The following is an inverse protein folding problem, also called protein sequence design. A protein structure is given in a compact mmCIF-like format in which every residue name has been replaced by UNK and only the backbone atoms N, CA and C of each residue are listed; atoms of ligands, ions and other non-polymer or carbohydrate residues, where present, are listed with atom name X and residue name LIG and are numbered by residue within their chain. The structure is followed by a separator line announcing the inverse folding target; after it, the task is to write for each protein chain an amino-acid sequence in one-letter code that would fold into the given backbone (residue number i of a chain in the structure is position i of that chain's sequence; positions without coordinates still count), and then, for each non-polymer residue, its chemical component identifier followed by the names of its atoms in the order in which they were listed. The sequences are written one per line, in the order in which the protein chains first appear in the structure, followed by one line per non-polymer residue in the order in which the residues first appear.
data_IF_415760374838
#
_entry.id   IF_415760374838
#
_cell.length_a   1.000
_cell.length_b   1.000
_cell.length_c   1.000
_cell.angle_alpha   90.00
_cell.angle_beta   90.00
_cell.angle_gamma   90.00
#
_symmetry.space_group_name_H-M   'P 1'
#
loop_
_entity.id
_entity.type
_entity.pdbx_description
1 polymer ?
#
# COMPACT_ATOMS: atom_id res chain seq x y z
N UNK A 1 -1.10 13.77 27.07
CA UNK A 1 -0.53 13.45 25.75
C UNK A 1 -1.04 11.93 25.22
N UNK A 2 -1.95 10.96 25.68
CA UNK A 2 -2.42 9.96 25.23
C UNK A 2 -3.55 10.26 23.97
N UNK A 3 -4.47 11.38 24.41
CA UNK A 3 -5.52 11.92 23.80
C UNK A 3 -5.18 12.76 22.26
N UNK A 4 -3.78 13.40 22.64
CA UNK A 4 -2.98 14.34 21.06
C UNK A 4 -2.44 13.43 20.57
N UNK A 5 -1.65 11.98 20.76
CA UNK A 5 -1.58 10.88 20.03
C UNK A 5 -2.68 10.35 19.20
N UNK A 6 -3.66 10.47 20.00
CA UNK A 6 -5.27 9.36 19.18
C UNK A 6 -5.47 10.30 18.09
N UNK A 7 -5.30 11.60 18.20
CA UNK A 7 -6.06 13.03 17.62
C UNK A 7 -4.73 13.15 16.36
N UNK A 8 -3.57 13.45 16.86
CA UNK A 8 -2.88 13.76 15.38
C UNK A 8 -2.17 12.63 14.76
N UNK A 9 -1.63 11.51 15.73
CA UNK A 9 -1.26 10.03 14.58
C UNK A 9 -1.97 9.14 14.63
N UNK A 10 -3.34 9.46 15.10
CA UNK A 10 -4.60 8.44 14.84
C UNK A 10 -4.52 7.27 15.65
N UNK A 11 -3.30 7.01 16.68
CA UNK A 11 -3.40 6.21 17.46
C UNK A 11 -2.43 6.45 18.44
N UNK A 12 -3.70 6.13 19.94
CA UNK A 12 -3.26 6.38 21.17
C UNK A 12 -2.01 5.95 21.78
N UNK A 13 -2.03 5.13 21.42
CA UNK A 13 -0.17 4.18 21.48
C UNK A 13 1.08 4.47 21.38
N UNK A 14 0.93 5.54 20.66
CA UNK A 14 2.26 6.60 19.96
C UNK A 14 2.01 7.37 20.72
N UNK A 15 1.76 7.59 22.23
CA UNK A 15 2.59 8.81 22.61
C UNK A 15 3.73 8.59 23.33
N UNK A 16 4.47 7.85 23.21
CA UNK A 16 5.54 7.38 23.90
C UNK A 16 6.35 8.03 22.80
N UNK A 17 6.05 7.91 21.23
CA UNK A 17 7.13 8.63 20.24
C UNK A 17 7.04 10.28 20.58
N UNK A 18 5.60 10.51 20.91
CA UNK A 18 5.95 12.56 21.63
C UNK A 18 6.44 13.19 22.37
N UNK A 19 6.79 11.68 23.54
CA UNK A 19 7.72 12.44 24.54
C UNK A 19 9.49 12.12 24.14
N UNK A 20 9.73 11.19 23.12
CA UNK A 20 10.89 10.99 23.03
C UNK A 20 11.24 12.47 21.46
N UNK A 21 9.91 12.95 20.68
CA UNK A 21 10.43 13.50 19.88
C UNK A 21 10.51 15.29 20.47
N UNK A 22 9.85 15.59 21.52
CA UNK A 22 9.78 16.70 22.40
C UNK A 22 10.61 16.46 24.03
N UNK A 23 11.58 15.59 23.63
CA UNK A 23 12.37 15.25 25.00
C UNK A 23 11.67 15.54 26.59
N UNK A 24 10.52 14.97 26.68
CA UNK A 24 9.99 15.37 27.39
C UNK A 24 10.03 14.08 29.13
N UNK A 25 10.42 15.34 29.97
CA UNK A 25 10.56 13.94 31.26
C UNK A 25 9.30 14.37 32.17
N UNK A 26 9.07 13.20 32.61
CA UNK A 26 7.70 13.11 33.39
C UNK A 26 7.55 14.13 34.77
N UNK A 27 7.06 15.19 35.00
CA UNK A 27 5.41 14.71 34.91
C UNK A 27 4.99 15.27 33.40
N UNK A 28 5.60 15.57 32.14
CA UNK A 28 5.60 16.01 30.55
C UNK A 28 5.06 16.64 30.94
N UNK A 29 3.36 17.15 31.59
CA UNK A 29 2.57 18.44 31.06
C UNK A 29 2.08 18.85 32.42
N UNK A 30 2.65 20.51 33.07
CA UNK A 30 2.08 20.87 34.18
C UNK A 30 1.27 22.06 34.02
N UNK A 31 0.15 22.57 34.70
CA UNK A 31 -0.35 23.25 35.14
C UNK A 31 -0.21 24.23 36.11
N UNK A 32 1.36 23.63 36.51
CA UNK A 32 2.05 25.01 37.31
C UNK A 32 3.01 25.67 36.86
N UNK A 33 2.88 26.81 36.82
CA UNK A 33 3.92 27.79 36.01
C UNK A 33 5.41 27.42 36.70
N UNK A 34 5.60 27.15 38.09
CA UNK A 34 7.26 27.04 38.47
C UNK A 34 7.57 26.01 38.27
N UNK A 35 6.82 25.14 37.78
CA UNK A 35 7.40 23.72 37.39
C UNK A 35 7.55 23.18 36.04
N UNK A 36 7.89 24.28 35.60
CA UNK A 36 7.74 24.41 34.13
C UNK A 36 9.91 23.91 33.84
N UNK A 37 9.97 23.28 33.50
CA UNK A 37 11.42 23.09 32.97
C UNK A 37 12.13 22.93 31.22
N UNK A 38 13.14 22.86 31.02
CA UNK A 38 13.30 22.22 29.75
C UNK A 38 12.54 21.68 29.14
N UNK A 39 12.51 20.14 29.75
CA UNK A 39 11.68 19.04 29.40
C UNK A 39 10.40 18.69 30.45
N UNK A 40 9.77 20.02 31.08
CA UNK A 40 8.31 19.92 31.14
C UNK A 40 7.29 20.96 31.00
N UNK A 41 6.75 20.40 30.02
CA UNK A 41 5.88 21.62 29.01
C UNK A 41 4.67 22.50 30.16
N UNK A 42 4.45 22.87 29.73
CA UNK A 42 3.07 24.10 29.90
C UNK A 42 1.87 24.01 29.38
N UNK A 43 0.50 22.96 29.74
CA UNK A 43 -0.75 23.56 29.39
C UNK A 43 -0.91 24.33 28.18
N UNK A 44 -0.98 23.58 27.16
CA UNK A 44 -1.16 25.13 26.07
C UNK A 44 -0.44 25.44 25.58
N UNK A 45 1.13 25.11 25.81
CA UNK A 45 2.11 25.17 25.24
C UNK A 45 2.06 24.43 24.06
N UNK A 46 3.20 24.50 22.63
CA UNK A 46 3.04 23.83 21.44
C UNK A 46 4.32 22.91 21.48
N UNK A 47 3.49 21.15 21.27
CA UNK A 47 4.45 20.08 21.11
C UNK A 47 5.02 20.27 19.58
N UNK A 48 5.88 19.92 19.09
CA UNK A 48 6.08 19.14 17.79
C UNK A 48 5.54 17.47 17.67
N UNK A 49 4.92 17.49 16.90
CA UNK A 49 3.94 16.21 16.23
C UNK A 49 5.28 15.77 15.36
N UNK A 50 5.75 14.70 14.99
CA UNK A 50 5.47 14.51 13.64
C UNK A 50 4.77 15.20 12.47
N UNK A 51 5.03 15.99 11.57
CA UNK A 51 4.39 16.13 10.51
C UNK A 51 4.62 14.83 9.19
N UNK A 52 3.68 14.43 8.78
CA UNK A 52 3.90 13.93 7.81
C UNK A 52 4.94 14.85 6.99
N UNK A 53 6.33 14.19 6.68
CA UNK A 53 7.57 14.62 6.05
C UNK A 53 6.45 14.89 4.43
N UNK A 54 6.82 15.98 3.94
CA UNK A 54 6.83 16.09 2.82
C UNK A 54 8.30 15.45 2.41
N UNK A 55 8.22 14.12 1.59
CA UNK A 55 9.34 13.51 1.01
C UNK A 55 9.85 14.60 0.13
N UNK A 56 11.03 14.47 0.87
CA UNK A 56 12.39 15.20 0.34
C UNK A 56 12.71 14.43 -0.42
N UNK A 57 12.65 14.67 -1.78
CA UNK A 57 13.55 14.04 -2.71
C UNK A 57 14.57 13.75 -2.40
N UNK A 58 15.57 12.87 -1.37
CA UNK A 58 16.66 12.04 -1.50
C UNK A 58 16.15 11.32 -3.04
N UNK A 59 17.85 11.18 -3.47
CA UNK A 59 17.62 10.67 -4.88
C UNK A 59 17.53 8.85 -4.22
N UNK A 60 16.12 8.25 -3.46
CA UNK A 60 16.07 7.01 -3.43
C UNK A 60 15.77 6.66 -4.96
N UNK A 61 16.70 5.76 -5.41
CA UNK A 61 16.43 4.67 -6.29
C UNK A 61 14.81 4.18 -6.54
N UNK A 62 14.44 4.55 -7.30
CA UNK A 62 12.57 4.62 -7.19
C UNK A 62 12.80 2.72 -7.34
N UNK A 63 13.66 2.51 -7.59
CA UNK A 63 13.40 0.93 -7.56
C UNK A 63 13.47 0.19 -6.04
N UNK A 64 14.54 1.14 -5.40
CA UNK A 64 15.07 0.53 -3.94
C UNK A 64 13.12 0.94 -3.01
N UNK A 65 12.05 0.98 -2.85
CA UNK A 65 10.87 1.51 -2.83
C UNK A 65 10.01 0.35 -3.08
N UNK A 66 10.55 -0.43 -4.29
CA UNK A 66 9.18 -1.96 -4.20
C UNK A 66 9.84 -2.88 -3.84
N UNK A 67 11.49 -2.89 -2.82
CA UNK A 67 11.79 -4.37 -2.63
C UNK A 67 12.40 -5.46 -4.24
N UNK A 68 12.40 -6.46 -3.31
CA UNK A 68 12.91 -7.91 -3.84
C UNK A 68 11.84 -8.75 -3.37
N UNK A 69 11.67 -9.25 -4.25
CA UNK A 69 11.08 -10.87 -4.15
C UNK A 69 10.89 -11.63 -5.05
N UNK A 70 10.39 -13.19 -4.77
CA UNK A 70 11.13 -14.46 -5.73
C UNK A 70 9.87 -14.22 -6.73
N UNK A 71 10.37 -14.63 -8.46
CA UNK A 71 9.77 -14.22 -9.59
C UNK A 71 8.92 -15.38 -9.43
N UNK A 72 8.03 -15.15 -10.02
CA UNK A 72 6.75 -16.22 -10.57
C UNK A 72 6.10 -16.22 -11.75
N UNK A 73 6.38 -17.30 -12.31
CA UNK A 73 6.10 -17.68 -13.59
C UNK A 73 4.57 -18.52 -13.83
N UNK A 74 3.16 -18.17 -13.90
CA UNK A 74 2.20 -18.48 -13.77
C UNK A 74 1.89 -19.24 -12.35
N UNK A 75 2.36 -19.00 -11.57
CA UNK A 75 2.19 -19.14 -10.11
C UNK A 75 2.75 -19.98 -9.57
N UNK A 76 4.23 -20.60 -10.34
CA UNK A 76 5.25 -21.41 -9.94
C UNK A 76 6.88 -20.84 -9.98
N UNK A 77 7.17 -20.88 -8.73
CA UNK A 77 8.92 -20.46 -8.74
C UNK A 77 9.28 -20.96 -9.56
N UNK A 78 10.76 -19.56 -10.35
CA UNK A 78 11.62 -20.44 -11.11
C UNK A 78 13.01 -20.39 -10.37
N UNK A 79 13.67 -21.73 -10.91
CA UNK A 79 15.08 -21.46 -10.66
C UNK A 79 15.78 -20.77 -11.69
N UNK A 80 16.99 -20.51 -10.99
CA UNK A 80 18.17 -19.59 -11.97
C UNK A 80 19.29 -20.37 -12.47
N UNK A 81 19.18 -21.75 -12.55
CA UNK A 81 20.18 -22.86 -13.38
C UNK A 81 21.14 -23.34 -12.67
N UNK A 82 21.47 -22.51 -11.71
CA UNK A 82 22.74 -23.05 -10.51
C UNK A 82 22.06 -23.05 -8.84
N UNK A 83 20.97 -23.00 -8.98
CA UNK A 83 20.09 -24.32 -7.97
C UNK A 83 19.60 -22.83 -6.84
N UNK A 84 19.71 -21.76 -7.16
CA UNK A 84 19.02 -20.76 -6.64
C UNK A 84 18.04 -20.34 -7.20
N UNK A 85 16.91 -19.25 -5.92
CA UNK A 85 15.46 -18.78 -7.16
C UNK A 85 15.43 -17.58 -8.37
N UNK A 86 15.11 -17.60 -8.77
CA UNK A 86 15.27 -16.06 -9.32
C UNK A 86 14.42 -15.02 -8.64
N UNK A 87 14.77 -14.03 -8.64
CA UNK A 87 14.09 -12.86 -7.32
C UNK A 87 14.16 -11.72 -8.81
N UNK A 88 12.84 -10.91 -8.58
CA UNK A 88 12.47 -9.91 -9.56
C UNK A 88 12.84 -9.07 -8.48
N UNK A 89 13.07 -7.75 -8.57
CA UNK A 89 13.52 -6.23 -8.14
C UNK A 89 12.64 -5.42 -8.39
N UNK A 90 12.80 -4.36 -7.32
CA UNK A 90 11.92 -2.63 -8.28
C UNK A 90 10.67 -2.51 -8.79
N UNK A 91 10.24 -2.11 -9.62
CA UNK A 91 9.00 -1.64 -10.37
C UNK A 91 8.33 -3.11 -11.16
N UNK A 92 9.34 -4.07 -11.52
CA UNK A 92 9.22 -5.36 -12.01
C UNK A 92 8.58 -6.19 -10.93
N UNK A 93 9.14 -6.12 -9.59
CA UNK A 93 8.07 -6.86 -8.45
C UNK A 93 7.02 -5.95 -8.04
N UNK A 94 6.97 -4.60 -8.02
CA UNK A 94 5.79 -4.23 -8.17
C UNK A 94 4.31 -4.55 -9.01
N UNK A 95 4.71 -4.77 -10.17
CA UNK A 95 4.01 -5.28 -11.13
C UNK A 95 3.85 -7.23 -11.04
N UNK A 96 4.73 -7.33 -10.60
CA UNK A 96 4.15 -9.26 -10.55
C UNK A 96 3.39 -9.06 -9.44
N UNK A 97 3.51 -8.25 -8.34
CA UNK A 97 2.85 -8.40 -6.97
C UNK A 97 1.15 -8.10 -7.31
N UNK A 98 0.93 -7.17 -8.33
CA UNK A 98 -0.41 -6.45 -8.27
C UNK A 98 -1.11 -7.38 -9.52
N UNK A 99 -0.27 -7.86 -10.56
CA UNK A 99 -0.72 -9.20 -11.11
C UNK A 99 -1.35 -10.28 -10.32
N UNK A 100 -0.16 -10.62 -9.27
CA UNK A 100 -0.69 -11.85 -8.65
C UNK A 100 -1.73 -11.72 -8.15
N UNK A 101 -2.07 -10.24 -7.28
CA UNK A 101 -3.13 -9.92 -6.58
C UNK A 101 -4.48 -9.78 -7.16
N UNK A 102 -4.67 -9.42 -8.91
CA UNK A 102 -5.18 -9.31 -9.51
C UNK A 102 -6.38 -10.77 -9.85
N UNK A 103 -4.77 -12.04 -9.88
CA UNK A 103 -5.22 -13.34 -10.48
C UNK A 103 -5.74 -13.91 -8.90
N UNK A 104 -5.33 -13.45 -7.75
CA UNK A 104 -5.74 -14.38 -6.67
C UNK A 104 -7.49 -13.89 -6.43
N UNK A 105 -8.05 -15.20 -6.28
CA UNK A 105 -9.77 -14.98 -5.83
C UNK A 105 -9.67 -14.08 -4.37
N UNK A 106 -10.53 -13.29 -3.95
CA UNK A 106 -10.67 -12.52 -2.59
C UNK A 106 -11.14 -14.05 -1.82
N UNK A 107 -10.78 -13.92 -0.33
CA UNK A 107 -10.91 -14.85 0.44
C UNK A 107 -10.32 -15.98 0.39
N UNK A 108 -9.55 -16.22 -0.88
CA UNK A 108 -8.92 -17.48 -0.77
C UNK A 108 -7.76 -17.52 0.28
N UNK A 109 -7.44 -16.92 0.49
CA UNK A 109 -5.91 -17.01 1.15
C UNK A 109 -6.92 -16.52 2.72
N UNK A 110 -6.85 -17.97 3.59
CA UNK A 110 -7.36 -17.90 5.39
C UNK A 110 -6.72 -16.74 5.93
N UNK A 111 -5.75 -16.55 5.71
CA UNK A 111 -4.92 -15.84 6.60
C UNK A 111 -5.23 -14.34 6.18
N UNK A 112 -5.23 -14.30 5.19
CA UNK A 112 -5.58 -12.57 4.23
C UNK A 112 -6.25 -12.10 3.63
N UNK A 113 -7.74 -12.70 4.38
CA UNK A 113 -8.74 -12.35 3.70
C UNK A 113 -9.31 -10.98 2.55
N UNK A 114 -8.76 -10.33 3.09
CA UNK A 114 -8.60 -8.87 2.49
C UNK A 114 -8.03 -9.05 1.87
N UNK A 115 -6.69 -9.71 0.60
CA UNK A 115 -6.18 -9.77 -0.44
C UNK A 115 -6.62 -10.51 -1.58
N UNK A 116 -6.50 -10.44 -2.59
CA UNK A 116 -6.74 -10.68 -3.99
C UNK A 116 -8.12 -9.62 -4.73
N UNK A 117 -8.66 -10.44 -5.71
CA UNK A 117 -9.82 -9.51 -6.21
C UNK A 117 -10.75 -10.46 -6.63
N UNK A 118 -12.08 -9.66 -6.93
CA UNK A 118 -13.43 -10.44 -7.22
C UNK A 118 -13.50 -10.52 -8.54
N UNK A 119 -12.74 -9.99 -9.35
CA UNK A 119 -12.75 -10.27 -11.30
C UNK A 119 -13.15 -12.20 -11.42
N UNK A 120 -12.06 -12.90 -10.26
CA UNK A 120 -12.26 -14.48 -10.80
C UNK A 120 -13.33 -14.96 -10.53
N UNK A 121 -14.67 -13.68 -9.30
CA UNK A 121 -16.19 -14.40 -9.35
C UNK A 121 -17.11 -13.98 -10.37
N UNK A 122 -16.63 -13.35 -11.67
CA UNK A 122 -17.34 -13.19 -12.63
C UNK A 122 -16.89 -14.30 -14.14
N UNK A 123 -16.22 -15.18 -13.70
CA UNK A 123 -15.85 -16.60 -14.42
C UNK A 123 -17.23 -16.98 -14.52
N UNK A 124 -17.46 -17.66 -15.53
CA UNK A 124 -18.84 -18.45 -15.72
C UNK A 124 -19.78 -17.35 -15.41
N UNK A 125 -20.00 -16.09 -15.29
CA UNK A 125 -21.33 -15.33 -15.54
C UNK A 125 -21.50 -14.97 -17.05
N UNK A 126 -22.43 -14.08 -17.44
CA UNK A 126 -22.98 -14.32 -18.53
C UNK A 126 -22.26 -12.81 -18.93
N UNK A 127 -21.73 -13.40 -19.93
CA UNK A 127 -21.45 -12.00 -20.40
C UNK A 127 -21.53 -10.27 -20.85
N UNK A 128 -21.51 -9.36 -20.15
CA UNK A 128 -22.29 -8.68 -20.72
C UNK A 128 -21.94 -6.82 -20.23
N UNK A 129 -22.09 -5.99 -20.73
CA UNK A 129 -21.44 -4.54 -20.14
C UNK A 129 -21.85 -4.26 -18.63
N UNK A 130 -22.29 -5.12 -17.59
CA UNK A 130 -22.76 -5.09 -16.46
C UNK A 130 -21.32 -5.80 -15.89
N UNK A 131 -20.54 -6.74 -16.42
CA UNK A 131 -19.58 -7.68 -16.14
C UNK A 131 -18.26 -7.17 -16.23
N UNK A 132 -18.07 -6.67 -17.71
CA UNK A 132 -17.02 -6.02 -17.81
C UNK A 132 -16.82 -4.41 -16.79
N UNK A 133 -17.80 -3.64 -16.52
CA UNK A 133 -17.83 -3.11 -15.95
C UNK A 133 -17.78 -3.11 -14.28
N UNK A 134 -17.91 -4.04 -14.26
CA UNK A 134 -17.32 -5.06 -12.65
C UNK A 134 -16.46 -4.94 -12.98
N UNK A 135 -15.70 -5.94 -13.84
CA UNK A 135 -14.15 -6.29 -13.75
C UNK A 135 -13.35 -5.12 -14.28
N UNK A 136 -13.44 -3.72 -14.37
CA UNK A 136 -12.76 -2.55 -14.46
C UNK A 136 -12.82 -2.27 -13.21
N UNK A 137 -13.81 -2.34 -12.31
CA UNK A 137 -14.37 -1.65 -10.96
C UNK A 137 -13.42 -2.15 -9.97
N UNK A 138 -13.45 -3.70 -9.90
CA UNK A 138 -12.72 -4.78 -9.32
C UNK A 138 -11.24 -4.77 -9.35
N UNK A 139 -10.84 -4.85 -10.52
CA UNK A 139 -9.37 -4.24 -11.04
C UNK A 139 -9.07 -2.77 -10.24
N UNK A 140 -9.58 -2.09 -10.20
CA UNK A 140 -9.34 -0.62 -9.77
C UNK A 140 -9.12 -0.85 -8.58
N UNK A 141 -10.22 -1.35 -7.37
CA UNK A 141 -10.15 -1.44 -6.11
C UNK A 141 -8.79 -2.26 -5.35
N UNK A 142 -8.67 -3.44 -6.38
CA UNK A 142 -7.38 -4.32 -5.94
C UNK A 142 -6.55 -3.40 -6.11
N UNK A 143 -5.64 -2.82 -6.86
CA UNK A 143 -4.63 -2.54 -6.89
C UNK A 143 -4.61 -0.90 -6.20
N UNK A 144 -5.41 -0.32 -5.94
CA UNK A 144 -5.78 0.76 -4.91
C UNK A 144 -5.42 0.25 -3.44
N UNK A 145 -5.47 -0.92 -3.25
CA UNK A 145 -5.60 -1.94 -1.74
C UNK A 145 -4.12 -2.25 -1.71
N UNK A 146 -3.56 -1.73 -2.83
CA UNK A 146 -1.79 -1.84 -2.67
C UNK A 146 -1.52 -0.43 -1.73
N UNK A 147 -0.27 -0.60 -0.47
CA UNK A 147 0.18 0.84 -0.38
C UNK A 147 1.45 1.51 -0.89
N UNK A 148 1.73 0.20 -1.97
CA UNK A 148 2.65 1.46 -2.88
C UNK A 148 1.84 2.08 -4.39
N UNK A 149 1.20 1.52 -4.34
CA UNK A 149 0.00 2.73 -4.77
C UNK A 149 -0.32 4.06 -4.86
N UNK A 150 0.20 5.07 -5.32
CA UNK A 150 -0.59 6.15 -4.98
C UNK A 150 -2.20 6.66 -5.44
N UNK A 151 -2.23 6.26 -6.95
CA UNK A 151 -3.63 5.83 -7.28
C UNK A 151 -3.49 5.40 -8.55
N UNK A 152 -4.90 5.53 -9.28
CA UNK A 152 -4.72 4.73 -10.48
C UNK A 152 -5.70 5.98 -11.20
N UNK A 153 -4.89 5.46 -12.87
CA UNK A 153 -4.81 6.72 -13.95
C UNK A 153 -6.43 6.12 -15.29
N UNK A 154 -6.00 5.21 -14.85
CA UNK A 154 -7.34 4.34 -15.81
C UNK A 154 -7.53 2.54 -15.24
N UNK A 155 -8.71 2.38 -15.28
CA UNK A 155 -9.22 1.12 -15.44
C UNK A 155 -9.89 0.53 -16.28
N UNK A 156 -10.03 -0.28 -17.22
CA UNK A 156 -10.63 -0.84 -18.70
C UNK A 156 -10.79 -1.89 -18.89
N UNK A 157 -11.78 -2.60 -18.95
CA UNK A 157 -12.07 -3.76 -19.17
C UNK A 157 -12.60 -3.61 -20.47
N UNK A 158 -12.08 -5.23 -21.40
CA UNK A 158 -12.92 -5.06 -22.78
C UNK A 158 -13.49 -6.29 -22.85
N UNK A 159 -14.35 -6.46 -23.25
CA UNK A 159 -14.78 -8.11 -23.68
C UNK A 159 -14.46 -8.07 -24.95
N UNK A 160 -13.82 -9.47 -25.55
CA UNK A 160 -13.33 -10.06 -27.08
C UNK A 160 -13.85 -11.63 -26.95
N UNK A 161 -15.48 -12.17 -27.27
CA UNK A 161 -15.93 -13.29 -27.51
C UNK A 161 -16.29 -13.91 -26.10
N UNK A 162 -15.14 -14.94 -25.19
CA UNK A 162 -15.53 -15.19 -23.99
C UNK A 162 -14.20 -14.54 -22.93
N UNK A 163 -13.23 -14.21 -23.43
CA UNK A 163 -12.26 -13.13 -22.96
C UNK A 163 -12.59 -11.88 -22.23
N UNK A 164 -12.71 -11.30 -21.26
CA UNK A 164 -12.76 -10.68 -20.27
C UNK A 164 -10.90 -9.85 -20.20
N UNK A 165 -10.61 -9.19 -20.96
CA UNK A 165 -9.22 -8.51 -21.21
C UNK A 165 -9.37 -6.75 -20.02
N UNK A 166 -8.75 -7.09 -18.74
CA UNK A 166 -8.75 -5.86 -18.25
C UNK A 166 -7.06 -5.37 -18.57
N UNK A 167 -7.20 -4.10 -18.37
CA UNK A 167 -5.98 -3.23 -18.23
C UNK A 167 -6.19 -1.72 -17.12
N UNK A 168 -5.38 -2.28 -16.53
CA UNK A 168 -5.12 -0.88 -15.62
C UNK A 168 -3.58 0.09 -15.75
N UNK A 169 -3.43 1.08 -15.50
CA UNK A 169 -2.57 1.50 -15.31
C UNK A 169 -2.35 2.56 -13.93
N UNK A 170 -1.39 2.16 -13.23
CA UNK A 170 -1.49 2.48 -11.52
C UNK A 170 -0.37 3.66 -11.66
N UNK A 171 -0.59 4.51 -10.98
CA UNK A 171 0.58 5.72 -10.29
C UNK A 171 1.06 4.92 -9.11
N UNK A 172 2.35 4.83 -8.94
CA UNK A 172 2.95 4.13 -8.02
C UNK A 172 3.57 5.64 -6.79
N UNK A 173 3.88 5.30 -5.53
CA UNK A 173 3.77 6.60 -4.51
C UNK A 173 6.16 6.32 -5.16
N UNK A 174 6.34 6.34 -6.09
CA UNK A 174 7.80 6.47 -6.48
C UNK A 174 8.47 5.73 -8.39
N UNK A 175 8.24 7.18 -8.58
CA UNK A 175 9.06 6.58 -10.02
C UNK A 175 7.44 6.41 -11.14
N UNK A 176 7.73 5.79 -12.19
CA UNK A 176 6.51 6.51 -13.36
C UNK A 176 5.47 5.40 -13.34
N UNK A 177 4.27 5.49 -14.02
CA UNK A 177 3.30 4.79 -14.26
C UNK A 177 3.19 3.26 -14.42
N UNK A 178 3.08 2.20 -14.24
CA UNK A 178 3.03 0.90 -14.33
C UNK A 178 1.35 0.53 -14.92
N UNK A 179 1.90 -0.02 -16.31
CA UNK A 179 1.01 -0.43 -16.83
C UNK A 179 0.11 -2.23 -16.63
N UNK A 180 -0.47 -2.50 -16.14
CA UNK A 180 -0.80 -4.42 -15.96
C UNK A 180 -2.14 -4.54 -16.59
N UNK A 181 -1.98 -5.43 -17.44
CA UNK A 181 -3.32 -6.21 -18.55
C UNK A 181 -3.29 -7.75 -18.19
N UNK A 182 -4.37 -7.97 -17.35
CA UNK A 182 -4.72 -9.79 -17.10
C UNK A 182 -5.68 -10.11 -18.28
N UNK A 183 -6.00 -11.03 -18.72
CA UNK A 183 -6.96 -11.81 -19.70
C UNK A 183 -8.04 -13.28 -18.58
N UNK A 184 -9.30 -12.65 -18.29
CA UNK A 184 -9.62 -13.59 -17.70
C UNK A 184 -10.63 -14.47 -18.76
#
# INVERSE_FOLDING_TARGET
LQKIAARELGDASLWRDLISINSLDYPYLTGDPTAVTANVKLYGSQIAVPSASNRTNAQIDPNAVFGVDMKLDGGLLLDNGIGDFVVVAGRDNYKQAIENRIATRRKELTFHQTYGCDIPTLLGTVTGPTATLLAAQYAKEAVLADDRTQAVTTAVAKTVGDVTAVNVVAVPVAGAPVAVSNNF
#
